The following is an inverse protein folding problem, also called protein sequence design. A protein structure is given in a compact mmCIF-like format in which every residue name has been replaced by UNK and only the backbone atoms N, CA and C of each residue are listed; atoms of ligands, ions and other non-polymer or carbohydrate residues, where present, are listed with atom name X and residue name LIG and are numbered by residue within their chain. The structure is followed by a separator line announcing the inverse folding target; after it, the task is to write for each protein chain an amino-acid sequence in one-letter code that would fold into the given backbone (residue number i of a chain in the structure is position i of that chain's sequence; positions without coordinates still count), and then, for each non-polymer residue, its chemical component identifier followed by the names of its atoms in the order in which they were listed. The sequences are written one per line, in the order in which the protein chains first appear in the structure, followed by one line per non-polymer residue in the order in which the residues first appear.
data_IF_377162419910
#
_entry.id   IF_377162419910
#
_cell.length_a   1.000
_cell.length_b   1.000
_cell.length_c   1.000
_cell.angle_alpha   90.00
_cell.angle_beta   90.00
_cell.angle_gamma   90.00
#
_symmetry.space_group_name_H-M   'P 1'
#
loop_
_entity.id
_entity.type
_entity.pdbx_description
1 polymer ?
#
# COMPACT_ATOMS: atom_id res chain seq x y z
N UNK A 1 19.06 -1.00 2.39
CA UNK A 1 18.78 -2.15 1.65
C UNK A 1 17.43 -1.70 0.81
N UNK A 2 18.43 -1.83 -0.68
CA UNK A 2 17.15 -1.52 -1.48
C UNK A 2 15.58 -2.42 -1.55
N UNK A 3 14.23 -1.44 -1.70
CA UNK A 3 13.06 -1.58 -1.70
C UNK A 3 13.69 -2.98 -2.84
N UNK A 4 12.07 -3.91 -2.23
CA UNK A 4 11.78 -4.67 -3.10
C UNK A 4 10.61 -4.56 -4.32
N UNK A 5 11.10 -5.27 -5.34
CA UNK A 5 10.32 -5.16 -6.76
C UNK A 5 9.08 -4.48 -7.15
N UNK A 6 8.73 -3.09 -7.78
CA UNK A 6 7.25 -3.13 -7.78
C UNK A 6 6.47 -4.59 -8.88
N UNK A 7 5.14 -4.84 -7.78
CA UNK A 7 4.47 -5.96 -8.14
C UNK A 7 3.43 -5.06 -8.92
N UNK A 8 3.51 -5.61 -10.43
CA UNK A 8 2.46 -4.65 -11.57
C UNK A 8 1.29 -6.04 -11.13
N UNK A 9 0.59 -5.81 -10.47
CA UNK A 9 -0.64 -7.13 -10.97
C UNK A 9 -1.63 -6.35 -11.15
N UNK A 10 -2.78 -7.13 -12.19
CA UNK A 10 -4.23 -6.27 -13.05
C UNK A 10 -5.15 -6.58 -12.00
N UNK A 11 -5.68 -5.32 -11.38
CA UNK A 11 -6.97 -6.08 -10.36
C UNK A 11 -7.88 -5.73 -11.90
N UNK A 12 -8.60 -6.95 -11.46
CA UNK A 12 -10.40 -7.29 -12.34
C UNK A 12 -11.15 -5.89 -12.29
N UNK A 13 -11.41 -5.48 -13.43
CA UNK A 13 -12.03 -4.44 -14.01
C UNK A 13 -11.86 -3.03 -14.40
N UNK A 14 -10.48 -2.48 -14.37
CA UNK A 14 -9.87 -1.47 -14.90
C UNK A 14 -9.16 -1.61 -16.30
N UNK A 15 -9.68 -1.35 -17.56
CA UNK A 15 -8.78 -1.64 -19.00
C UNK A 15 -7.46 -1.08 -19.30
N UNK A 16 -7.49 -0.57 -18.39
CA UNK A 16 -5.86 0.39 -18.52
C UNK A 16 -4.69 -0.24 -17.32
N UNK A 17 -3.38 0.20 -17.78
CA UNK A 17 -2.21 -0.33 -17.18
C UNK A 17 -2.38 0.22 -15.78
N UNK A 18 -2.35 -0.45 -14.76
CA UNK A 18 -2.64 0.14 -13.50
C UNK A 18 -1.00 -0.29 -13.00
N UNK A 19 0.03 0.57 -12.57
CA UNK A 19 0.91 0.37 -11.64
C UNK A 19 0.85 0.40 -10.34
N UNK A 20 1.12 -0.48 -9.03
CA UNK A 20 0.64 -0.95 -7.40
C UNK A 20 2.14 -0.35 -7.39
N UNK A 21 2.51 0.74 -6.71
CA UNK A 21 3.91 0.65 -5.96
C UNK A 21 3.78 -0.20 -4.35
N UNK A 22 3.70 -0.57 -3.80
CA UNK A 22 4.05 -1.02 -2.16
C UNK A 22 5.17 -0.58 -1.50
N UNK A 23 4.73 -0.41 -0.50
CA UNK A 23 6.22 0.19 0.53
C UNK A 23 5.82 -0.18 2.24
N UNK A 24 6.81 -1.08 2.58
CA UNK A 24 6.31 -1.94 4.08
C UNK A 24 7.82 -1.07 5.10
N UNK A 25 7.11 -0.05 5.96
CA UNK A 25 8.08 0.23 6.67
C UNK A 25 7.80 -0.30 8.30
N UNK A 26 9.13 -0.71 9.21
CA UNK A 26 8.53 -1.02 10.41
C UNK A 26 8.73 0.67 11.38
N UNK A 27 7.90 0.20 11.94
CA UNK A 27 7.14 1.30 12.79
C UNK A 27 7.73 0.99 14.27
N UNK A 28 7.07 -0.19 15.12
CA UNK A 28 7.40 -0.22 16.78
C UNK A 28 7.07 -1.89 16.29
N UNK A 29 8.31 -2.25 17.02
CA UNK A 29 8.10 -3.77 17.51
C UNK A 29 8.51 -3.72 19.00
N UNK A 30 7.02 -5.32 19.50
CA UNK A 30 7.08 -5.12 20.66
C UNK A 30 7.60 -6.63 20.86
N UNK A 31 7.88 -7.31 21.86
CA UNK A 31 7.97 -8.77 21.57
C UNK A 31 6.46 -9.61 21.22
N UNK A 32 6.79 -10.08 20.40
CA UNK A 32 5.54 -11.29 19.54
C UNK A 32 4.83 -9.84 18.80
N UNK A 33 5.03 -8.70 18.51
CA UNK A 33 4.14 -8.14 18.02
C UNK A 33 5.08 -6.76 17.28
N UNK A 34 4.72 -6.99 15.74
CA UNK A 34 5.41 -5.94 14.90
C UNK A 34 4.41 -4.92 14.58
N UNK A 35 4.56 -3.76 14.61
CA UNK A 35 3.68 -2.78 13.27
C UNK A 35 4.40 -2.61 12.03
N UNK A 36 3.58 -2.40 10.79
CA UNK A 36 4.35 -2.03 9.61
C UNK A 36 3.53 -1.41 8.98
N UNK A 37 3.76 0.00 9.01
CA UNK A 37 3.50 1.08 8.16
C UNK A 37 2.93 0.80 6.93
N UNK A 38 2.01 0.24 5.65
CA UNK A 38 2.08 -0.07 4.22
C UNK A 38 1.92 1.14 3.88
N UNK A 39 2.71 1.51 2.86
CA UNK A 39 2.26 2.51 1.66
C UNK A 39 2.23 2.08 0.66
N UNK A 40 0.80 1.88 -0.05
CA UNK A 40 0.37 1.64 -1.50
C UNK A 40 0.10 2.84 -2.85
N UNK A 41 0.74 3.10 -3.43
CA UNK A 41 0.77 4.21 -4.71
C UNK A 41 0.41 3.25 -5.47
N UNK A 42 -1.48 3.41 -6.59
CA UNK A 42 -1.73 2.95 -7.32
C UNK A 42 -1.88 4.16 -8.21
N UNK A 43 -1.16 3.96 -9.68
CA UNK A 43 -1.20 4.82 -10.67
C UNK A 43 -1.57 4.06 -11.65
N UNK A 44 -3.04 4.82 -12.56
CA UNK A 44 -3.56 4.52 -12.88
C UNK A 44 -4.31 5.55 -14.24
N UNK A 45 -3.64 4.93 -15.72
CA UNK A 45 -4.43 5.71 -16.82
C UNK A 45 -5.73 5.74 -17.23
N UNK A 46 -6.38 6.69 -17.54
CA UNK A 46 -7.64 6.19 -17.95
C UNK A 46 -8.41 7.29 -19.27
N UNK A 47 -7.22 7.62 -20.10
CA UNK A 47 -7.29 8.38 -21.12
C UNK A 47 -7.20 9.24 -20.83
N UNK A 48 -7.07 10.17 -19.58
CA UNK A 48 -7.42 11.57 -19.65
C UNK A 48 -6.96 12.68 -19.79
N UNK A 49 -6.69 14.04 -20.58
CA UNK A 49 -6.33 14.79 -20.67
C UNK A 49 -5.28 15.25 -19.86
N UNK A 50 -5.84 14.97 -18.67
CA UNK A 50 -4.64 15.41 -17.30
C UNK A 50 -3.93 14.34 -17.02
N UNK A 51 -3.43 13.29 -17.99
CA UNK A 51 -2.64 12.01 -17.39
C UNK A 51 -2.92 11.13 -16.50
N UNK A 52 -2.07 10.49 -15.83
CA UNK A 52 -2.17 9.43 -14.87
C UNK A 52 -2.60 10.14 -13.57
N UNK A 53 -3.67 8.77 -13.09
CA UNK A 53 -4.15 9.10 -11.55
C UNK A 53 -3.43 8.29 -11.02
N UNK A 54 -2.82 9.46 -9.77
CA UNK A 54 -2.13 8.96 -8.65
C UNK A 54 -2.73 8.70 -7.53
N UNK A 55 -3.11 8.05 -6.60
CA UNK A 55 -3.86 7.21 -5.20
C UNK A 55 -2.83 6.98 -4.48
N UNK A 56 -2.89 7.37 -3.11
CA UNK A 56 -2.12 7.04 -2.32
C UNK A 56 -2.95 6.24 -0.98
N UNK A 57 -2.71 5.28 -0.37
CA UNK A 57 -3.51 4.65 0.62
C UNK A 57 -2.23 4.07 1.55
N UNK A 58 -2.50 4.39 3.02
CA UNK A 58 -1.88 4.61 4.17
C UNK A 58 -2.54 3.34 4.90
N UNK A 59 -1.86 2.00 5.54
CA UNK A 59 -2.51 1.61 6.98
C UNK A 59 -1.16 1.08 7.48
N UNK A 60 -1.53 0.49 8.57
CA UNK A 60 -0.83 -0.58 9.29
C UNK A 60 -0.83 -1.61 9.82
N UNK A 61 -0.11 -2.69 9.39
CA UNK A 61 -0.55 -4.08 9.71
C UNK A 61 -0.03 -4.47 11.07
N UNK A 62 -0.60 -5.23 11.77
CA UNK A 62 -0.41 -5.77 12.72
C UNK A 62 -0.06 -7.16 12.49
N UNK A 63 0.88 -7.96 12.39
CA UNK A 63 2.27 -8.66 13.08
C UNK A 63 2.26 -9.62 13.94
N UNK A 64 2.25 -10.80 14.68
CA UNK A 64 2.43 -11.62 15.53
C UNK A 64 2.99 -12.54 14.78
N UNK A 65 4.53 -12.44 15.29
CA UNK A 65 5.56 -13.82 14.62
C UNK A 65 5.60 -13.35 13.18
N UNK A 66 5.46 -12.86 12.38
CA UNK A 66 4.87 -12.80 11.39
C UNK A 66 4.12 -12.85 10.37
N UNK A 67 3.12 -13.49 11.08
CA UNK A 67 1.79 -13.56 11.00
C UNK A 67 0.87 -12.49 10.89
N UNK A 68 0.07 -11.90 10.05
CA UNK A 68 -0.99 -10.74 9.57
C UNK A 68 -2.20 -10.85 10.87
N UNK A 69 -2.07 -9.87 11.87
CA UNK A 69 -3.40 -9.92 12.40
C UNK A 69 -4.91 -8.93 12.19
N UNK A 70 -4.46 -8.42 11.89
CA UNK A 70 -5.27 -6.95 11.36
C UNK A 70 -4.49 -5.86 10.51
N UNK A 71 -5.18 -4.67 10.08
CA UNK A 71 -4.67 -3.80 9.54
C UNK A 71 -6.15 -2.45 9.91
N UNK A 72 -5.01 -1.26 10.61
CA UNK A 72 -5.44 -0.09 11.32
C UNK A 72 -5.59 0.84 9.49
N UNK A 73 -6.96 1.06 9.65
CA UNK A 73 -6.69 2.55 7.95
C UNK A 73 -6.10 3.58 9.24
N UNK A 74 -5.35 4.46 8.59
CA UNK A 74 -5.19 5.79 8.77
C UNK A 74 -5.77 6.84 9.21
N UNK A 75 -6.59 7.14 10.42
CA UNK A 75 -7.61 8.52 9.96
C UNK A 75 -7.59 9.12 8.72
N UNK A 76 -8.65 9.30 8.11
CA UNK A 76 -8.85 10.02 6.44
C UNK A 76 -8.02 11.43 7.20
N UNK A 77 -7.46 12.21 6.38
CA UNK A 77 -6.45 13.24 6.95
C UNK A 77 -8.19 14.42 7.23
N UNK A 78 -9.00 14.02 6.76
CA UNK A 78 -10.35 15.01 6.79
C UNK A 78 -11.62 14.15 7.23
N UNK A 79 -11.20 13.60 8.60
CA UNK A 79 -11.65 13.44 9.82
C UNK A 79 -12.01 13.99 10.77
#
# INVERSE_FOLDING_TARGET
MPLSPVVRSTFYGIPTDIEVECTEHSCISIPGLKYVRVQVLVMYDVGSANGPIIQEFLSIHVRRNGVMLGMLRLPSPDA
#
